data_IF_094000173337
#
_entry.id   IF_094000173337
#
_cell.length_a   1.000
_cell.length_b   1.000
_cell.length_c   1.000
_cell.angle_alpha   90.00
_cell.angle_beta   90.00
_cell.angle_gamma   90.00
#
_symmetry.space_group_name_H-M   'P 1'
#
loop_
_entity.id
_entity.type
_entity.pdbx_description
1 polymer ?
#
# COMPACT_ATOMS: atom_id res chain seq x y z
N UNK A 1 21.61 13.49 -41.37
CA UNK A 1 20.57 12.88 -42.66
C UNK A 1 20.92 11.36 -42.14
N UNK A 2 20.12 10.65 -41.39
CA UNK A 2 19.94 8.80 -41.99
C UNK A 2 18.23 8.75 -41.64
N UNK A 3 17.35 8.39 -42.23
CA UNK A 3 16.13 8.14 -42.65
C UNK A 3 16.46 6.49 -42.25
N UNK A 4 15.23 5.79 -41.35
CA UNK A 4 15.11 4.41 -41.73
C UNK A 4 13.36 4.54 -40.96
N UNK A 5 12.83 3.92 -41.92
CA UNK A 5 12.38 3.08 -42.37
C UNK A 5 11.59 1.89 -41.57
N UNK A 6 10.33 2.84 -41.58
CA UNK A 6 8.87 1.60 -41.30
C UNK A 6 8.63 0.10 -41.74
N UNK A 7 8.45 -0.76 -40.62
CA UNK A 7 7.81 -2.18 -41.25
C UNK A 7 6.58 -2.33 -40.41
N UNK A 8 5.83 -2.37 -41.09
CA UNK A 8 4.10 -2.89 -40.71
C UNK A 8 4.33 -4.42 -40.96
N UNK A 9 4.21 -5.37 -39.85
CA UNK A 9 3.70 -6.81 -40.26
C UNK A 9 2.13 -7.01 -39.55
N UNK A 10 1.30 -6.79 -40.23
CA UNK A 10 -0.02 -7.25 -40.80
C UNK A 10 0.28 -8.87 -40.97
N UNK A 11 -0.14 -9.75 -40.04
CA UNK A 11 -0.33 -10.97 -40.04
C UNK A 11 -2.06 -10.93 -39.62
N UNK A 12 -2.67 -11.20 -40.81
CA UNK A 12 -3.99 -12.41 -40.62
C UNK A 12 -3.84 -13.66 -39.92
N UNK A 13 -4.76 -14.35 -39.45
CA UNK A 13 -4.95 -15.25 -38.90
C UNK A 13 -5.98 -15.95 -38.10
N UNK A 14 -7.42 -15.72 -38.89
CA UNK A 14 -7.81 -17.42 -38.96
C UNK A 14 -8.97 -17.97 -38.18
N UNK A 15 -10.18 -17.21 -38.22
CA UNK A 15 -11.48 -17.85 -38.23
C UNK A 15 -11.39 -19.35 -38.03
N UNK A 16 -11.86 -20.04 -36.80
CA UNK A 16 -12.38 -21.86 -37.23
C UNK A 16 -13.72 -21.24 -36.55
N UNK A 17 -15.01 -21.38 -36.86
CA UNK A 17 -15.83 -21.89 -36.87
C UNK A 17 -15.71 -23.51 -36.44
N UNK A 18 -16.55 -23.40 -35.08
CA UNK A 18 -16.33 -25.24 -34.69
C UNK A 18 -17.55 -25.42 -33.62
N UNK A 19 -18.76 -25.45 -34.73
CA UNK A 19 -19.80 -26.31 -34.41
C UNK A 19 -20.18 -27.73 -33.94
N UNK A 20 -20.56 -28.15 -32.96
CA UNK A 20 -20.77 -29.56 -32.08
C UNK A 20 -21.02 -29.64 -30.84
N UNK A 21 -21.61 -29.84 -30.15
CA UNK A 21 -22.87 -31.07 -30.09
C UNK A 21 -23.50 -31.19 -28.70
N UNK A 22 -24.69 -30.95 -28.76
CA UNK A 22 -25.88 -31.63 -27.97
C UNK A 22 -25.42 -33.06 -27.14
N UNK A 23 -25.23 -32.50 -25.61
CA UNK A 23 -25.39 -33.92 -24.99
C UNK A 23 -25.99 -33.94 -23.70
N UNK A 24 -27.36 -33.83 -23.95
CA UNK A 24 -28.80 -34.25 -22.68
C UNK A 24 -28.70 -35.76 -21.79
N UNK A 25 -27.72 -35.77 -21.18
CA UNK A 25 -27.74 -36.43 -20.19
C UNK A 25 -28.52 -36.40 -19.05
N UNK A 26 -29.35 -36.39 -18.59
CA UNK A 26 -29.87 -36.78 -16.99
C UNK A 26 -29.15 -37.66 -16.23
N UNK A 27 -28.87 -37.71 -15.08
CA UNK A 27 -29.02 -38.26 -13.88
C UNK A 27 -28.98 -37.93 -12.71
N UNK A 28 -30.00 -38.47 -12.17
CA UNK A 28 -30.76 -38.58 -10.65
C UNK A 28 -29.83 -39.41 -10.06
N UNK A 29 -29.41 -38.64 -8.78
CA UNK A 29 -29.31 -39.09 -7.62
C UNK A 29 -28.22 -39.83 -6.98
N UNK A 30 -27.74 -39.20 -6.28
CA UNK A 30 -27.28 -39.91 -4.97
C UNK A 30 -26.69 -38.96 -3.90
N UNK A 31 -27.39 -39.30 -3.01
CA UNK A 31 -27.14 -38.68 -1.20
C UNK A 31 -25.59 -38.64 -0.82
N UNK A 32 -24.99 -38.42 -0.74
CA UNK A 32 -23.30 -38.66 -0.14
C UNK A 32 -22.77 -37.60 0.32
N UNK A 33 -23.33 -37.31 1.72
CA UNK A 33 -22.50 -36.97 2.94
C UNK A 33 -20.85 -37.08 2.58
N UNK A 34 -20.35 -36.00 2.28
CA UNK A 34 -18.69 -36.48 2.55
C UNK A 34 -18.21 -34.89 3.18
N UNK A 35 -18.05 -34.74 3.78
CA UNK A 35 -17.26 -33.73 4.95
C UNK A 35 -15.90 -33.77 4.24
N UNK A 36 -15.83 -32.96 3.04
CA UNK A 36 -14.61 -32.13 2.35
C UNK A 36 -14.64 -30.76 3.08
N UNK A 37 -13.97 -30.83 4.24
CA UNK A 37 -13.81 -29.13 4.72
C UNK A 37 -12.52 -29.05 3.76
N UNK A 38 -13.54 -27.52 2.80
CA UNK A 38 -12.72 -26.93 1.75
C UNK A 38 -12.19 -25.77 2.68
N UNK A 39 -10.35 -25.78 2.52
CA UNK A 39 -9.61 -25.04 2.70
C UNK A 39 -10.08 -23.34 2.61
N UNK A 40 -11.27 -23.50 1.53
CA UNK A 40 -11.64 -22.03 0.55
C UNK A 40 -11.92 -20.98 1.85
N UNK A 41 -12.12 -21.42 3.09
CA UNK A 41 -12.76 -20.52 4.10
C UNK A 41 -12.01 -19.17 4.66
N UNK A 42 -10.40 -19.46 4.42
CA UNK A 42 -10.03 -18.18 5.15
C UNK A 42 -9.50 -17.12 4.34
N UNK A 43 -9.86 -16.87 2.82
CA UNK A 43 -9.79 -15.30 2.18
C UNK A 43 -10.97 -14.78 1.89
N UNK A 44 -12.36 -14.56 2.92
CA UNK A 44 -13.07 -14.01 2.90
C UNK A 44 -13.74 -13.39 4.48
N UNK A 45 -12.58 -12.37 5.12
CA UNK A 45 -12.91 -11.46 5.74
C UNK A 45 -11.98 -10.71 6.61
N UNK A 46 -11.96 -9.88 5.05
CA UNK A 46 -11.31 -8.54 6.17
C UNK A 46 -11.95 -7.43 5.18
N UNK A 47 -12.78 -6.72 5.56
CA UNK A 47 -13.57 -5.74 5.18
C UNK A 47 -13.53 -4.86 6.38
N UNK A 48 -13.02 -4.77 7.23
CA UNK A 48 -12.30 -3.54 7.84
C UNK A 48 -11.81 -2.66 7.62
N UNK A 49 -12.46 -1.14 7.95
CA UNK A 49 -11.85 -0.32 7.03
C UNK A 49 -10.15 -0.29 7.28
N UNK A 50 -9.47 -0.11 6.35
CA UNK A 50 -8.03 0.02 6.42
C UNK A 50 -7.78 1.29 7.36
N UNK A 51 -6.98 0.67 8.30
CA UNK A 51 -6.47 1.79 9.87
C UNK A 51 -4.70 1.97 9.27
N UNK A 52 -4.07 3.29 9.82
CA UNK A 52 -3.03 3.67 9.87
C UNK A 52 -2.56 4.13 10.86
N UNK A 53 -1.20 3.92 11.83
CA UNK A 53 -0.75 4.48 13.01
C UNK A 53 0.67 5.35 12.60
N UNK A 54 1.29 6.02 13.56
CA UNK A 54 2.90 6.56 13.77
C UNK A 54 2.94 6.75 15.00
N UNK A 55 4.11 6.15 14.99
CA UNK A 55 4.61 6.10 16.59
C UNK A 55 6.52 6.45 16.72
N UNK A 56 6.72 6.84 17.33
CA UNK A 56 5.91 7.62 18.38
C UNK A 56 5.11 9.17 17.97
N UNK A 57 4.32 9.21 18.25
CA UNK A 57 3.26 10.35 18.18
C UNK A 57 3.10 11.26 19.34
N UNK A 58 3.11 12.70 19.45
CA UNK A 58 3.94 13.60 18.83
C UNK A 58 5.62 13.30 18.87
N UNK A 59 6.51 13.70 17.76
CA UNK A 59 7.87 13.27 17.56
C UNK A 59 8.34 14.38 17.84
N UNK A 60 9.51 14.28 19.07
CA UNK A 60 10.38 15.36 19.31
C UNK A 60 11.53 15.71 18.21
N UNK A 61 11.69 16.72 18.37
CA UNK A 61 12.54 17.91 17.55
C UNK A 61 13.98 17.45 17.67
N UNK A 62 14.70 16.08 17.07
CA UNK A 62 15.73 16.09 17.26
C UNK A 62 16.78 15.98 15.59
N UNK A 63 17.95 15.70 16.01
CA UNK A 63 18.60 15.36 14.48
C UNK A 63 18.44 14.60 13.82
N UNK A 64 18.26 13.70 14.26
CA UNK A 64 17.39 12.48 13.74
C UNK A 64 16.70 11.52 14.43
N UNK A 65 15.42 10.90 13.48
CA UNK A 65 14.06 10.78 14.25
C UNK A 65 13.93 9.38 13.78
N UNK A 66 13.70 8.46 14.34
CA UNK A 66 12.55 6.47 13.97
C UNK A 66 11.58 6.88 14.30
N UNK A 67 10.67 6.95 13.55
CA UNK A 67 8.85 6.61 12.94
C UNK A 67 9.00 5.46 12.64
N UNK A 68 7.60 4.53 13.59
CA UNK A 68 7.42 3.79 12.92
C UNK A 68 6.01 3.69 12.29
N UNK A 69 5.50 3.37 11.31
CA UNK A 69 4.47 3.25 10.50
C UNK A 69 3.96 2.25 10.58
N UNK A 70 2.79 2.03 10.80
CA UNK A 70 2.13 0.48 10.92
C UNK A 70 0.52 1.06 10.69
N UNK A 71 0.41 -0.29 10.11
CA UNK A 71 -1.43 -0.71 9.93
C UNK A 71 -2.35 -1.75 10.10
N UNK A 72 -3.29 -1.56 9.73
CA UNK A 72 -3.72 -2.84 9.38
C UNK A 72 -5.26 -2.93 8.75
N UNK A 73 -5.92 -4.39 8.10
CA UNK A 73 -7.42 -3.61 7.21
C UNK A 73 -7.30 -3.92 5.86
N UNK A 74 -5.40 -4.33 5.55
CA UNK A 74 -5.18 -4.31 4.45
C UNK A 74 -5.52 -5.86 3.56
N UNK A 75 -5.17 -5.92 2.22
CA UNK A 75 -5.46 -7.44 1.69
C UNK A 75 -3.84 -7.82 2.20
N UNK A 76 -4.27 -9.12 2.31
CA UNK A 76 -2.59 -9.93 2.33
C UNK A 76 -1.88 -9.90 1.50
N UNK A 77 -0.20 -9.52 1.62
CA UNK A 77 0.34 -9.43 0.73
C UNK A 77 0.46 -8.62 -0.33
N UNK A 78 -0.37 -7.42 0.14
CA UNK A 78 -0.54 -6.20 -0.75
C UNK A 78 0.83 -5.38 -0.40
N UNK A 79 1.14 -4.98 -1.80
CA UNK A 79 2.35 -4.19 -2.14
C UNK A 79 1.65 -2.38 -1.30
N UNK A 80 2.10 -1.62 -0.75
CA UNK A 80 1.99 -0.38 -0.07
C UNK A 80 2.30 0.70 -0.51
N UNK A 81 1.73 1.94 -0.75
CA UNK A 81 2.80 3.37 -1.45
C UNK A 81 2.44 4.04 0.40
N UNK A 82 3.74 5.21 0.65
CA UNK A 82 3.87 5.98 1.25
C UNK A 82 3.80 7.39 1.48
N UNK A 83 3.03 7.95 0.74
CA UNK A 83 3.31 9.38 0.81
C UNK A 83 3.02 9.81 2.28
N UNK A 84 3.63 11.28 1.69
CA UNK A 84 4.14 12.27 2.81
C UNK A 84 3.57 13.64 2.75
N UNK A 85 2.87 14.99 3.17
CA UNK A 85 2.61 15.70 2.57
C UNK A 85 4.18 16.74 3.27
N UNK A 86 4.75 17.24 2.25
CA UNK A 86 5.91 17.81 3.12
C UNK A 86 5.91 19.30 2.16
N UNK A 87 5.23 20.06 2.86
CA UNK A 87 4.60 21.50 2.44
C UNK A 87 3.58 21.83 1.22
N UNK A 88 2.64 21.38 1.46
CA UNK A 88 1.59 20.96 0.33
C UNK A 88 1.49 20.55 -0.61
N UNK A 89 2.56 19.18 -1.03
CA UNK A 89 2.60 18.09 -2.19
C UNK A 89 3.47 17.14 -1.76
N UNK A 90 2.52 16.24 -1.78
CA UNK A 90 2.47 14.97 -1.47
C UNK A 90 3.91 14.50 -2.08
N UNK A 91 4.91 13.83 -1.13
CA UNK A 91 6.01 13.01 -1.81
C UNK A 91 6.11 11.78 -1.00
N UNK A 92 6.66 10.44 -2.31
CA UNK A 92 6.57 9.34 -1.56
C UNK A 92 7.71 8.89 -1.03
N UNK A 93 7.74 8.29 -0.14
CA UNK A 93 8.97 7.84 1.14
C UNK A 93 8.51 6.28 1.42
N UNK A 94 7.90 5.37 0.45
CA UNK A 94 7.84 4.04 0.22
C UNK A 94 9.32 3.82 -0.03
N UNK A 95 10.73 4.15 -0.60
CA UNK A 95 11.82 4.06 -0.79
C UNK A 95 12.87 4.15 0.18
N UNK A 96 12.00 5.32 1.24
CA UNK A 96 12.82 5.77 2.68
C UNK A 96 13.14 5.18 4.05
N UNK A 97 11.80 4.35 3.70
CA UNK A 97 11.59 3.17 4.93
C UNK A 97 11.67 1.43 4.81
N UNK A 98 12.16 1.18 5.97
CA UNK A 98 12.56 -0.35 6.23
C UNK A 98 11.31 -1.02 7.30
N UNK A 99 11.41 -2.23 6.31
CA UNK A 99 11.20 -2.95 5.79
C UNK A 99 10.49 -2.25 4.50
N UNK A 100 10.17 -2.47 3.29
CA UNK A 100 9.38 -1.90 2.41
C UNK A 100 7.61 -2.77 3.04
N UNK A 101 6.98 -0.89 2.82
CA UNK A 101 5.66 -1.34 3.13
C UNK A 101 4.92 -2.25 2.28
N UNK A 102 4.79 -3.89 3.14
CA UNK A 102 4.16 -5.33 2.44
C UNK A 102 3.22 -5.31 3.43
N UNK A 103 1.49 -5.74 3.44
CA UNK A 103 1.40 -6.14 4.21
C UNK A 103 1.36 -7.63 4.42
N UNK A 104 1.28 -8.42 5.45
CA UNK A 104 1.33 -9.77 5.98
C UNK A 104 0.21 -10.63 5.28
N UNK A 105 0.43 -11.71 6.23
CA UNK A 105 -1.22 -12.68 5.85
C UNK A 105 -2.14 -12.49 6.75
N UNK A 106 -1.97 -11.22 7.42
CA UNK A 106 -3.25 -10.80 8.17
C UNK A 106 -3.77 -9.56 8.05
N UNK A 107 -3.06 -9.17 6.67
CA UNK A 107 -3.14 -7.51 6.36
C UNK A 107 -3.02 -6.55 7.13
N UNK A 108 -1.49 -6.80 8.18
CA UNK A 108 -1.04 -5.94 8.70
C UNK A 108 0.33 -5.39 7.86
N UNK A 109 0.99 -4.06 8.27
CA UNK A 109 2.24 -3.84 7.96
C UNK A 109 3.04 -3.28 9.41
N UNK A 110 4.07 -2.81 9.12
CA UNK A 110 5.31 -2.33 10.38
C UNK A 110 6.53 -1.96 9.29
N UNK A 111 6.65 -0.58 9.27
CA UNK A 111 7.98 0.08 8.61
C UNK A 111 8.04 1.22 10.05
N UNK A 112 9.90 1.41 9.21
CA UNK A 112 10.37 2.32 9.90
C UNK A 112 11.14 3.24 8.93
N UNK A 113 10.84 4.42 9.17
CA UNK A 113 11.63 5.55 8.47
C UNK A 113 12.04 6.59 9.57
N UNK A 114 13.31 7.03 8.70
CA UNK A 114 14.31 7.42 9.51
C UNK A 114 14.57 9.08 8.94
N UNK A 115 14.14 10.01 9.89
CA UNK A 115 14.03 11.32 9.29
C UNK A 115 15.16 11.94 9.56
N UNK A 116 15.86 12.34 8.95
CA UNK A 116 17.11 13.14 8.71
C UNK A 116 17.38 14.26 8.13
N UNK A 117 18.37 15.12 8.19
CA UNK A 117 19.17 15.96 7.62
C UNK A 117 17.59 17.30 6.61
N UNK A 118 17.96 17.18 5.35
CA UNK A 118 16.76 17.60 4.29
C UNK A 118 15.56 17.53 4.82
N UNK A 119 15.26 16.02 4.34
CA UNK A 119 13.94 15.61 4.94
C UNK A 119 13.21 16.38 6.14
N UNK A 120 13.86 16.39 7.85
CA UNK A 120 13.54 17.30 8.62
C UNK A 120 13.13 18.42 8.82
N UNK A 121 14.13 19.17 7.37
CA UNK A 121 14.23 20.32 7.35
C UNK A 121 12.86 20.55 7.09
N UNK A 122 12.19 20.29 5.71
CA UNK A 122 11.01 20.33 4.79
C UNK A 122 9.96 19.87 5.85
N UNK A 123 10.02 18.88 6.68
CA UNK A 123 8.96 18.43 7.81
C UNK A 123 8.74 19.65 9.37
N UNK A 124 9.54 20.25 9.04
CA UNK A 124 9.51 20.89 10.66
C UNK A 124 8.01 22.62 10.19
N UNK A 125 8.27 22.89 8.79
CA UNK A 125 7.04 23.71 8.84
C UNK A 125 6.35 23.18 7.69
N UNK A 126 4.39 22.88 7.98
CA UNK A 126 3.86 22.77 8.90
C UNK A 126 4.54 21.95 10.31
N UNK A 127 3.96 22.09 11.60
CA UNK A 127 4.20 20.76 12.45
C UNK A 127 3.30 19.84 12.58
N UNK A 128 2.61 19.84 11.42
CA UNK A 128 1.65 18.58 11.23
C UNK A 128 1.33 18.08 10.01
N UNK A 129 2.12 16.94 9.93
CA UNK A 129 2.24 15.89 8.35
C UNK A 129 1.31 15.19 8.02
N UNK A 130 0.15 15.29 7.06
CA UNK A 130 -0.69 13.76 6.45
C UNK A 130 0.17 13.11 6.06
N UNK A 131 0.33 11.21 6.58
CA UNK A 131 0.65 10.49 5.56
C UNK A 131 -0.27 9.64 5.65
N UNK A 132 -0.15 9.08 4.41
CA UNK A 132 -1.33 8.40 3.40
C UNK A 132 -0.97 7.21 2.92
N UNK A 133 -1.29 5.93 3.16
CA UNK A 133 -1.22 4.81 2.57
C UNK A 133 -1.65 4.47 1.57
N UNK A 134 -1.47 4.43 0.55
CA UNK A 134 -1.81 4.00 -1.49
C UNK A 134 -1.69 2.63 -1.50
N UNK A 135 -2.31 2.02 -2.90
CA UNK A 135 -2.36 0.97 -3.05
C UNK A 135 -1.22 1.28 -4.47
N UNK A 136 -1.13 0.17 -5.26
CA UNK A 136 -0.79 0.21 -6.67
C UNK A 136 -1.15 1.47 -7.38
N UNK A 137 -2.74 1.63 -7.60
CA UNK A 137 -3.09 2.39 -8.26
C UNK A 137 -3.43 3.94 -7.87
N UNK A 138 -2.17 4.40 -6.82
CA UNK A 138 -2.39 5.64 -5.98
C UNK A 138 -3.78 6.00 -5.21
N UNK A 139 -4.35 4.73 -5.13
CA UNK A 139 -6.14 5.06 -4.23
C UNK A 139 -5.12 5.32 -2.51
N UNK A 140 -5.83 5.71 -1.95
CA UNK A 140 -5.81 5.74 -0.44
C UNK A 140 -6.37 5.37 0.04
N UNK A 141 -5.84 4.12 1.06
CA UNK A 141 -6.44 3.09 1.63
C UNK A 141 -6.64 3.45 2.98
N UNK A 142 -5.91 4.27 3.86
CA UNK A 142 -5.76 5.02 5.09
C UNK A 142 -5.03 6.10 5.05
N UNK A 143 -5.39 7.29 6.53
CA UNK A 143 -4.22 8.27 6.77
C UNK A 143 -4.16 7.93 8.20
N UNK A 144 -2.87 9.14 8.28
CA UNK A 144 -2.45 9.16 9.92
C UNK A 144 -2.09 10.32 9.69
N UNK A 145 -1.74 10.88 11.01
CA UNK A 145 -0.99 12.38 11.20
C UNK A 145 -0.02 12.27 12.15
N UNK A 146 1.23 12.60 11.36
CA UNK A 146 2.98 12.92 12.25
C UNK A 146 2.50 14.18 12.98
N UNK A 147 2.92 14.18 13.85
CA UNK A 147 3.26 15.59 14.81
C UNK A 147 4.58 15.95 15.31
N UNK A 148 5.13 16.97 15.19
CA UNK A 148 6.27 17.20 15.50
C UNK A 148 6.39 18.26 16.69
N UNK A 149 6.53 18.00 17.73
CA UNK A 149 7.41 18.90 19.21
C UNK A 149 7.56 19.94 18.35
N UNK A 150 7.23 21.29 18.80
CA UNK A 150 7.84 22.65 18.43
C UNK A 150 8.56 22.72 19.59
N UNK A 151 10.10 22.92 19.41
CA UNK A 151 10.99 23.10 20.18
C UNK A 151 11.08 24.21 21.13
N UNK A 152 10.93 23.95 22.80
CA UNK A 152 11.04 24.76 23.56
C UNK A 152 11.83 25.45 23.30
N UNK A 153 11.49 26.80 23.38
CA UNK A 153 12.29 28.52 23.21
C UNK A 153 13.00 28.17 25.21
N UNK A 154 14.39 27.67 23.97
CA UNK A 154 15.73 28.03 25.60
C UNK A 154 15.06 29.09 26.13
N UNK A 155 14.81 29.42 27.35
CA UNK A 155 14.41 30.46 28.42
C UNK A 155 16.19 31.11 28.08
N UNK A 156 16.55 32.18 27.66
CA UNK A 156 18.12 32.53 28.43
C UNK A 156 17.85 32.99 29.16
N UNK A 157 18.50 31.93 30.46
CA UNK A 157 18.79 32.48 31.78
C UNK A 157 19.83 34.05 31.01
N UNK A 158 19.40 35.24 32.13
CA UNK A 158 19.77 36.45 32.27
C UNK A 158 20.64 36.11 33.53
#
# INVERSE_FOLDING_TARGET
MQKRSLTKDVTRGALRLGLTLVFLTAFLSATGCSSGQSQDKAMARQTGKAMASVSPNPVDYKRKVKVTISGSGFKPKQQLGLLVDMGGAPSDISGLVKPKPVANEKGEFSTVWVIDGEIRRKLLTPTSHTIEVIDDEWRTLAKTTLIFKKPEAKEKKK
#
